data_IF_447313742318
#
_entry.id   IF_447313742318
#
_cell.length_a   1.000
_cell.length_b   1.000
_cell.length_c   1.000
_cell.angle_alpha   90.00
_cell.angle_beta   90.00
_cell.angle_gamma   90.00
#
_symmetry.space_group_name_H-M   'P 1'
#
loop_
_entity.id
_entity.type
_entity.pdbx_description
1 polymer ?
#
# COMPACT_ATOMS: atom_id res chain seq x y z
N UNK A 1 -23.76 -34.39 49.55
CA UNK A 1 -23.82 -33.39 49.03
C UNK A 1 -22.39 -32.45 48.04
N UNK A 2 -22.81 -33.07 46.98
CA UNK A 2 -21.40 -33.17 45.89
C UNK A 2 -20.93 -31.49 46.02
N UNK A 3 -19.81 -31.21 46.68
CA UNK A 3 -18.66 -30.27 46.63
C UNK A 3 -18.90 -29.94 45.03
N UNK A 4 -18.64 -31.24 44.01
CA UNK A 4 -18.40 -31.07 42.37
C UNK A 4 -19.24 -30.17 41.57
N UNK A 5 -20.35 -30.06 42.30
CA UNK A 5 -21.80 -29.20 41.21
C UNK A 5 -21.48 -27.81 41.71
N UNK A 6 -21.02 -27.62 42.38
CA UNK A 6 -20.93 -26.56 43.29
C UNK A 6 -19.86 -25.32 42.69
N UNK A 7 -18.65 -26.57 42.18
CA UNK A 7 -17.70 -25.42 40.60
C UNK A 7 -18.15 -25.57 39.91
N UNK A 8 -18.53 -26.53 39.13
CA UNK A 8 -19.14 -26.38 38.03
C UNK A 8 -20.13 -24.51 37.27
N UNK A 9 -21.15 -24.82 38.80
CA UNK A 9 -21.95 -23.37 38.67
C UNK A 9 -21.02 -22.03 38.54
N UNK A 10 -20.07 -21.95 39.09
CA UNK A 10 -19.16 -21.02 39.27
C UNK A 10 -18.56 -20.63 38.04
N UNK A 11 -18.20 -21.63 37.47
CA UNK A 11 -17.39 -21.73 36.17
C UNK A 11 -17.94 -21.47 35.08
N UNK A 12 -19.14 -21.61 34.79
CA UNK A 12 -20.10 -21.49 34.31
C UNK A 12 -20.71 -19.55 33.95
N UNK A 13 -20.86 -19.54 35.46
CA UNK A 13 -21.32 -18.09 35.96
C UNK A 13 -20.09 -16.51 35.54
N UNK A 14 -19.01 -17.35 35.55
CA UNK A 14 -17.73 -16.34 35.53
C UNK A 14 -17.35 -16.46 34.19
N UNK A 15 -17.54 -16.98 33.08
CA UNK A 15 -17.75 -17.43 31.32
C UNK A 15 -18.65 -16.41 30.93
N UNK A 16 -20.04 -16.37 31.51
CA UNK A 16 -21.02 -15.09 31.09
C UNK A 16 -20.44 -13.51 31.61
N UNK A 17 -19.13 -12.98 32.30
CA UNK A 17 -18.97 -11.74 32.38
C UNK A 17 -17.91 -11.28 31.73
N UNK A 18 -17.40 -12.07 30.84
CA UNK A 18 -16.44 -11.74 29.76
C UNK A 18 -16.87 -12.19 28.38
N UNK A 19 -17.88 -11.39 28.33
CA UNK A 19 -18.95 -10.97 27.22
C UNK A 19 -17.79 -10.09 26.73
N UNK A 20 -17.09 -10.25 25.47
CA UNK A 20 -16.43 -8.75 25.38
C UNK A 20 -17.19 -7.94 24.60
N UNK A 21 -17.46 -6.52 25.22
CA UNK A 21 -18.26 -5.32 24.81
C UNK A 21 -17.51 -5.62 23.09
N UNK A 22 -18.44 -5.58 22.29
CA UNK A 22 -18.07 -6.14 21.06
C UNK A 22 -18.46 -4.21 20.56
N UNK A 23 -17.44 -3.39 20.61
CA UNK A 23 -17.31 -2.38 20.36
C UNK A 23 -16.92 -2.44 18.77
N UNK A 24 -18.16 -2.50 18.03
CA UNK A 24 -18.80 -2.21 16.83
C UNK A 24 -18.49 -0.58 16.77
N UNK A 25 -16.69 -1.13 16.38
CA UNK A 25 -16.03 0.43 15.63
C UNK A 25 -16.39 0.44 14.54
N UNK A 26 -17.49 1.79 14.31
CA UNK A 26 -18.30 2.61 13.37
C UNK A 26 -16.87 2.56 12.53
N UNK A 27 -16.54 1.83 11.40
CA UNK A 27 -15.36 2.27 10.44
C UNK A 27 -16.91 3.06 9.73
N UNK A 28 -16.78 4.47 9.50
CA UNK A 28 -17.80 5.20 8.95
C UNK A 28 -17.78 4.65 7.38
N UNK A 29 -18.74 4.12 7.25
CA UNK A 29 -18.74 3.57 5.58
C UNK A 29 -19.46 4.00 4.37
N UNK A 30 -19.63 5.41 4.70
CA UNK A 30 -20.24 6.29 3.34
C UNK A 30 -18.68 7.23 3.31
N UNK A 31 -18.28 6.97 2.44
CA UNK A 31 -17.25 7.46 1.32
C UNK A 31 -18.49 8.57 0.21
N UNK A 32 -18.19 9.42 0.48
CA UNK A 32 -19.30 10.48 -0.64
C UNK A 32 -18.57 9.94 -2.06
N UNK A 33 -20.25 10.03 -2.25
CA UNK A 33 -21.05 9.70 -4.25
C UNK A 33 -19.76 10.17 -4.99
N UNK A 34 -19.22 10.94 -4.61
CA UNK A 34 -17.99 11.60 -5.29
C UNK A 34 -16.74 10.40 -5.53
N UNK A 35 -16.35 9.83 -5.05
CA UNK A 35 -15.34 9.36 -4.96
C UNK A 35 -15.56 7.35 -4.86
N UNK A 36 -16.91 7.09 -5.51
CA UNK A 36 -17.53 5.83 -6.14
C UNK A 36 -16.64 5.84 -7.07
N UNK A 37 -16.20 4.49 -7.48
CA UNK A 37 -15.32 4.27 -8.16
C UNK A 37 -13.99 4.91 -8.36
N UNK A 38 -13.50 5.39 -7.40
CA UNK A 38 -12.37 6.23 -7.65
C UNK A 38 -11.16 5.70 -6.82
N UNK A 39 -10.48 4.81 -7.08
CA UNK A 39 -9.56 3.81 -6.18
C UNK A 39 -8.61 3.29 -7.02
N UNK A 40 -7.69 2.63 -6.45
CA UNK A 40 -6.67 1.74 -6.77
C UNK A 40 -6.71 -0.06 -6.82
N UNK A 41 -7.27 -0.65 -7.59
CA UNK A 41 -6.76 -1.76 -7.90
C UNK A 41 -5.06 -2.42 -8.18
N UNK A 42 -4.79 -2.94 -7.48
CA UNK A 42 -3.58 -3.29 -7.37
C UNK A 42 -3.56 -4.52 -8.15
N UNK A 43 -2.62 -4.52 -9.81
CA UNK A 43 -2.14 -5.58 -10.76
C UNK A 43 -0.61 -5.62 -10.54
N UNK A 44 -0.13 -6.39 -9.42
CA UNK A 44 1.03 -6.69 -9.14
C UNK A 44 1.13 -7.41 -10.03
N UNK A 45 2.45 -7.60 -10.68
CA UNK A 45 2.77 -8.57 -11.74
C UNK A 45 2.53 -8.82 -12.80
N UNK A 46 1.58 -7.86 -13.23
CA UNK A 46 1.18 -7.51 -14.84
C UNK A 46 1.73 -6.32 -15.77
N UNK A 47 2.07 -6.48 -16.49
CA UNK A 47 2.44 -5.28 -17.27
C UNK A 47 1.89 -4.40 -18.04
N UNK A 48 2.48 -3.25 -18.22
CA UNK A 48 1.68 -2.08 -18.77
C UNK A 48 2.01 -1.97 -20.52
N UNK A 49 0.95 -1.93 -21.27
CA UNK A 49 1.39 -1.59 -22.75
C UNK A 49 2.13 -0.60 -22.72
N UNK A 50 3.18 -0.98 -23.84
CA UNK A 50 4.61 -0.43 -23.57
C UNK A 50 4.56 0.63 -24.71
N UNK A 51 3.36 0.47 -26.28
CA UNK A 51 3.11 1.21 -26.87
C UNK A 51 2.31 2.36 -26.80
N UNK A 52 1.77 2.18 -25.67
CA UNK A 52 0.77 3.99 -25.71
C UNK A 52 1.62 5.09 -25.96
N UNK A 53 1.26 5.99 -26.83
CA UNK A 53 2.29 7.13 -26.99
C UNK A 53 1.65 8.35 -26.35
N UNK A 54 2.50 9.14 -25.82
CA UNK A 54 1.81 10.41 -24.81
C UNK A 54 2.58 11.58 -26.03
N UNK A 55 2.42 12.66 -25.06
CA UNK A 55 3.97 13.47 -25.93
C UNK A 55 4.66 14.14 -24.63
N UNK A 56 5.84 14.37 -24.33
CA UNK A 56 6.62 14.73 -23.30
C UNK A 56 6.50 16.29 -23.18
N UNK A 57 7.15 17.01 -22.21
CA UNK A 57 7.79 18.38 -22.27
C UNK A 57 8.15 18.85 -23.04
N UNK A 58 8.34 18.13 -24.42
CA UNK A 58 9.41 19.36 -25.44
C UNK A 58 7.81 18.94 -26.77
N UNK A 59 7.05 18.30 -26.42
CA UNK A 59 6.19 18.20 -27.29
C UNK A 59 6.81 17.28 -28.39
N UNK A 60 7.11 16.21 -28.01
CA UNK A 60 8.02 14.96 -28.43
C UNK A 60 6.70 13.66 -28.47
N UNK A 61 6.51 12.92 -29.43
CA UNK A 61 6.20 11.78 -28.76
C UNK A 61 6.74 10.81 -28.70
N UNK A 62 6.40 10.44 -27.36
CA UNK A 62 6.90 9.27 -26.73
C UNK A 62 6.44 8.01 -26.14
N UNK A 63 6.80 6.79 -26.15
CA UNK A 63 6.12 5.48 -25.50
C UNK A 63 7.25 4.88 -24.42
N UNK A 64 6.61 4.57 -23.73
CA UNK A 64 7.36 3.88 -22.47
C UNK A 64 8.32 3.21 -22.85
N UNK A 65 8.92 2.50 -24.04
CA UNK A 65 9.54 1.88 -24.02
C UNK A 65 10.70 3.00 -24.57
N UNK A 66 10.25 4.36 -25.11
CA UNK A 66 11.53 5.10 -25.48
C UNK A 66 12.21 5.74 -23.92
N UNK A 67 11.68 5.79 -23.15
CA UNK A 67 11.89 6.91 -21.87
C UNK A 67 12.60 5.70 -20.88
N UNK A 68 12.59 4.29 -21.15
CA UNK A 68 12.96 3.65 -20.06
C UNK A 68 14.18 2.49 -20.71
N UNK A 69 15.52 2.92 -20.39
CA UNK A 69 16.18 2.36 -20.23
C UNK A 69 16.81 0.66 -19.71
N UNK A 70 17.41 -0.06 -20.73
CA UNK A 70 17.37 -1.63 -20.21
C UNK A 70 17.52 -1.45 -19.02
N UNK A 71 16.92 -2.62 -17.64
CA UNK A 71 17.69 -2.18 -16.54
C UNK A 71 16.75 -1.45 -15.21
N UNK A 72 16.87 -0.19 -15.76
CA UNK A 72 16.24 1.00 -14.82
C UNK A 72 14.95 0.43 -14.41
N UNK A 73 14.46 0.61 -13.11
CA UNK A 73 13.17 0.96 -12.82
C UNK A 73 12.72 2.06 -13.03
N UNK A 74 11.07 2.51 -13.26
CA UNK A 74 10.26 3.49 -13.33
C UNK A 74 9.44 3.64 -12.05
N UNK A 75 9.30 5.22 -11.45
CA UNK A 75 8.23 5.44 -10.79
C UNK A 75 7.36 6.02 -11.79
N UNK A 76 6.28 5.65 -11.68
CA UNK A 76 5.14 5.92 -12.39
C UNK A 76 4.29 6.47 -11.23
N UNK A 77 3.61 8.07 -11.83
CA UNK A 77 2.49 8.78 -11.01
C UNK A 77 1.43 9.26 -12.14
N UNK A 78 0.68 9.75 -11.59
CA UNK A 78 -0.31 10.24 -12.25
C UNK A 78 -0.93 11.74 -11.55
N UNK A 79 -1.02 12.49 -11.76
CA UNK A 79 -1.36 14.22 -11.55
C UNK A 79 -2.07 14.93 -12.95
N UNK A 80 -2.57 16.22 -12.26
CA UNK A 80 -2.34 17.09 -13.04
C UNK A 80 -1.97 18.23 -13.06
N UNK A 81 -1.06 18.83 -14.19
CA UNK A 81 -0.22 19.79 -13.74
C UNK A 81 -0.96 21.58 -12.94
N UNK A 82 -2.04 21.59 -13.42
CA UNK A 82 -3.10 22.66 -12.60
C UNK A 82 -3.46 22.62 -11.43
N UNK A 83 -3.64 21.25 -11.18
CA UNK A 83 -4.25 21.08 -9.83
C UNK A 83 -3.47 21.88 -8.50
N UNK A 84 -4.10 23.14 -7.62
CA UNK A 84 -3.73 23.61 -6.70
C UNK A 84 -3.41 22.84 -5.14
N UNK A 85 -3.65 21.99 -5.38
CA UNK A 85 -4.04 21.16 -4.25
C UNK A 85 -3.40 19.94 -3.80
N UNK A 86 -3.44 18.65 -4.07
CA UNK A 86 -3.33 17.25 -3.92
C UNK A 86 -2.21 16.96 -4.15
N UNK A 87 -2.25 17.41 -6.07
CA UNK A 87 -1.13 16.94 -7.09
C UNK A 87 0.78 17.74 -6.07
N UNK A 88 0.18 18.95 -6.07
CA UNK A 88 1.54 19.90 -5.33
C UNK A 88 2.02 19.06 -4.39
N UNK A 89 1.26 18.90 -3.71
CA UNK A 89 1.76 17.63 -1.96
C UNK A 89 2.39 16.32 -2.26
N UNK A 90 1.59 15.75 -3.22
CA UNK A 90 2.16 14.69 -3.70
C UNK A 90 3.79 14.61 -4.25
N UNK A 91 3.54 15.47 -5.23
CA UNK A 91 5.05 16.33 -6.32
C UNK A 91 6.46 16.42 -5.12
N UNK A 92 5.70 17.20 -3.92
CA UNK A 92 6.55 17.81 -3.16
C UNK A 92 6.95 16.57 -2.26
N UNK A 93 6.34 15.89 -1.86
CA UNK A 93 7.06 14.55 -0.75
C UNK A 93 7.43 13.58 -1.60
N UNK A 94 7.21 13.37 -2.71
CA UNK A 94 8.31 12.60 -4.08
C UNK A 94 9.46 13.41 -4.06
N UNK A 95 9.81 14.83 -3.84
CA UNK A 95 11.07 15.25 -3.85
C UNK A 95 11.95 14.81 -2.81
N UNK A 96 10.96 15.19 -1.42
CA UNK A 96 11.25 15.07 -0.17
C UNK A 96 12.05 13.76 -0.06
N UNK A 97 11.08 12.92 -0.47
CA UNK A 97 12.31 11.32 -0.37
C UNK A 97 12.74 11.16 -1.14
N UNK A 98 13.10 11.85 -2.04
CA UNK A 98 14.21 11.36 -3.16
C UNK A 98 15.52 12.83 -2.77
N UNK A 99 15.65 13.42 -2.00
CA UNK A 99 16.41 13.89 -1.69
C UNK A 99 17.39 13.15 -0.72
N UNK A 100 16.53 12.25 -0.05
CA UNK A 100 17.17 11.52 1.49
C UNK A 100 17.43 10.07 0.32
N UNK A 101 17.11 9.96 -0.46
CA UNK A 101 17.45 8.77 -1.31
C UNK A 101 18.94 9.01 -1.96
N UNK A 102 19.81 8.26 -2.18
CA UNK A 102 21.15 8.00 -2.74
C UNK A 102 21.33 8.19 -4.61
N UNK A 103 19.89 7.37 -4.75
CA UNK A 103 20.14 7.31 -6.40
C UNK A 103 19.19 8.70 -6.71
N UNK A 104 19.93 8.59 -8.15
CA UNK A 104 19.47 9.74 -8.89
C UNK A 104 18.58 9.32 -10.11
N UNK A 105 17.13 10.04 -10.39
CA UNK A 105 16.71 9.96 -11.42
C UNK A 105 17.88 10.33 -12.63
N UNK A 106 17.40 9.07 -13.83
CA UNK A 106 18.09 9.20 -14.90
C UNK A 106 19.01 8.09 -14.78
N UNK A 107 20.01 8.11 -14.04
CA UNK A 107 21.01 7.36 -14.00
C UNK A 107 20.50 6.39 -13.10
N UNK A 108 19.90 6.18 -12.21
CA UNK A 108 19.63 4.98 -11.49
C UNK A 108 17.93 4.30 -11.95
N UNK A 109 17.43 4.90 -12.23
CA UNK A 109 15.69 4.85 -12.42
C UNK A 109 15.16 5.76 -13.27
N UNK A 110 14.01 5.77 -14.06
CA UNK A 110 12.76 7.31 -14.27
C UNK A 110 12.06 6.98 -13.68
N UNK A 111 11.50 8.47 -13.56
CA UNK A 111 10.12 8.91 -13.26
C UNK A 111 9.39 9.50 -14.12
N UNK A 112 8.18 8.79 -14.42
CA UNK A 112 7.31 9.32 -15.43
C UNK A 112 6.29 9.83 -14.57
N UNK A 113 5.99 11.14 -14.54
CA UNK A 113 4.27 11.79 -14.07
C UNK A 113 3.59 12.33 -15.49
N UNK A 114 2.17 11.56 -15.54
CA UNK A 114 0.95 11.69 -16.43
C UNK A 114 0.47 12.19 -15.83
N UNK A 115 0.15 13.10 -16.89
CA UNK A 115 -1.40 14.02 -17.08
C UNK A 115 -2.45 13.78 -17.28
N UNK A 116 -3.71 14.01 -16.37
CA UNK A 116 -5.00 13.21 -15.88
C UNK A 116 -5.86 13.36 -16.93
N UNK A 117 -5.36 15.01 -17.47
CA UNK A 117 -5.90 15.97 -17.66
C UNK A 117 -5.89 16.35 -19.30
N UNK A 118 -6.56 15.14 -20.56
CA UNK A 118 -6.33 15.50 -21.84
C UNK A 118 -6.10 16.99 -22.50
N UNK A 119 -7.02 18.22 -21.82
CA UNK A 119 -6.95 19.57 -21.83
C UNK A 119 -5.06 20.27 -21.66
N UNK A 120 -5.05 19.67 -20.91
CA UNK A 120 -2.95 20.02 -20.72
C UNK A 120 -2.05 20.14 -21.59
N UNK A 121 -1.40 21.24 -21.62
CA UNK A 121 -0.49 21.49 -22.47
C UNK A 121 1.04 20.76 -22.41
N UNK A 122 1.60 20.58 -23.32
CA UNK A 122 3.33 20.37 -22.98
C UNK A 122 4.09 21.66 -22.59
N UNK A 123 3.52 22.70 -23.08
CA UNK A 123 3.83 23.95 -21.85
C UNK A 123 3.71 23.76 -20.63
N UNK A 124 2.89 23.78 -20.16
CA UNK A 124 2.57 23.33 -18.61
C UNK A 124 3.19 22.06 -17.56
N UNK A 125 3.26 21.07 -18.78
CA UNK A 125 4.67 19.96 -18.47
C UNK A 125 5.90 20.63 -18.37
N UNK A 126 6.33 20.98 -19.12
CA UNK A 126 7.71 21.70 -19.28
C UNK A 126 7.71 22.67 -17.62
N UNK A 127 6.47 23.50 -17.66
CA UNK A 127 7.12 24.34 -16.13
C UNK A 127 7.24 23.63 -15.10
N UNK A 128 5.91 22.43 -15.28
CA UNK A 128 6.32 21.76 -13.65
C UNK A 128 7.48 20.78 -13.60
N UNK A 129 7.96 20.13 -15.15
CA UNK A 129 9.08 19.88 -14.64
C UNK A 129 10.34 20.32 -14.21
N UNK A 130 10.49 21.89 -14.60
CA UNK A 130 11.50 22.76 -14.33
C UNK A 130 11.57 23.37 -12.55
N UNK A 131 10.35 23.60 -12.65
CA UNK A 131 10.10 23.53 -11.20
C UNK A 131 10.61 22.05 -10.19
N UNK A 132 10.15 21.17 -10.52
CA UNK A 132 10.33 20.34 -9.37
C UNK A 132 12.03 20.05 -9.63
N UNK A 133 12.59 20.02 -10.91
CA UNK A 133 13.74 19.92 -10.78
C UNK A 133 15.00 20.83 -10.21
N UNK A 134 14.31 22.50 -10.03
CA UNK A 134 14.86 23.26 -8.85
C UNK A 134 14.67 22.86 -7.97
N UNK A 135 13.84 22.29 -7.19
CA UNK A 135 13.49 22.32 -6.15
C UNK A 135 14.53 20.88 -5.61
N UNK A 136 14.07 19.43 -6.39
CA UNK A 136 15.10 18.27 -6.07
C UNK A 136 16.45 18.50 -6.09
N UNK A 137 16.84 20.18 -6.83
CA UNK A 137 18.31 20.71 -6.87
C UNK A 137 19.16 19.36 -7.29
N UNK A 138 19.05 18.42 -8.09
CA UNK A 138 19.85 16.76 -8.53
C UNK A 138 20.60 17.24 -9.87
N UNK A 139 21.97 17.45 -9.81
CA UNK A 139 22.22 16.91 -11.07
C UNK A 139 22.11 15.62 -12.06
N UNK A 140 22.03 15.61 -13.22
CA UNK A 140 21.28 14.20 -14.16
C UNK A 140 19.66 14.17 -13.61
N UNK A 141 19.20 14.74 -13.42
CA UNK A 141 17.48 13.99 -12.80
C UNK A 141 16.81 14.58 -13.91
N UNK A 142 17.55 15.54 -14.48
CA UNK A 142 16.40 16.38 -15.86
C UNK A 142 16.61 15.25 -17.05
N UNK A 143 17.35 14.37 -17.10
CA UNK A 143 16.92 13.32 -18.20
C UNK A 143 16.21 12.10 -17.80
N UNK A 144 16.22 11.86 -16.73
CA UNK A 144 15.60 11.10 -15.96
C UNK A 144 14.31 11.07 -15.07
N UNK A 145 13.57 12.47 -15.45
CA UNK A 145 11.98 12.82 -15.24
C UNK A 145 11.09 13.34 -16.28
N UNK A 146 10.36 12.67 -16.18
CA UNK A 146 9.49 12.93 -17.69
C UNK A 146 8.08 13.72 -17.09
N UNK A 147 8.01 14.75 -17.72
CA UNK A 147 6.45 15.02 -17.40
C UNK A 147 5.40 15.02 -19.11
N UNK A 148 4.46 13.95 -18.40
CA UNK A 148 3.75 13.64 -19.76
C UNK A 148 2.35 14.40 -20.23
N UNK A 149 2.02 14.79 -20.56
CA UNK A 149 0.75 14.61 -21.80
C UNK A 149 0.14 13.89 -22.66
N UNK A 150 -1.62 13.32 -22.66
CA UNK A 150 -1.90 13.02 -23.57
C UNK A 150 -2.79 12.79 -24.28
N UNK A 151 -4.01 12.13 -25.28
CA UNK A 151 -5.09 12.11 -25.28
C UNK A 151 -6.22 11.23 -24.18
N UNK A 152 -7.41 11.64 -24.21
CA UNK A 152 -8.02 10.55 -22.53
C UNK A 152 -8.03 9.28 -23.25
N UNK A 153 -7.84 8.78 -24.49
CA UNK A 153 -7.64 7.08 -24.67
C UNK A 153 -6.18 6.72 -24.31
N UNK A 154 -5.38 7.32 -24.79
CA UNK A 154 -3.94 6.80 -24.00
C UNK A 154 -4.12 7.09 -21.99
N UNK A 155 -4.56 7.83 -21.81
CA UNK A 155 -4.52 8.34 -20.28
C UNK A 155 -5.17 7.43 -19.55
N UNK A 156 -6.43 7.08 -19.74
CA UNK A 156 -7.05 6.14 -19.68
C UNK A 156 -6.75 4.38 -19.68
N UNK A 157 -6.12 4.39 -21.00
CA UNK A 157 -5.67 2.87 -20.98
C UNK A 157 -4.39 2.76 -19.76
N UNK A 158 -3.47 3.44 -20.33
CA UNK A 158 -2.36 3.78 -19.05
C UNK A 158 -3.12 3.00 -17.35
N UNK A 159 -4.23 4.15 -17.07
CA UNK A 159 -4.52 4.15 -15.91
C UNK A 159 -5.20 2.74 -15.42
N UNK A 160 -5.82 2.41 -16.45
CA UNK A 160 -6.44 0.76 -16.58
C UNK A 160 -5.56 -0.43 -16.03
N UNK A 161 -4.58 -0.45 -17.18
CA UNK A 161 -3.60 -1.19 -16.68
C UNK A 161 -2.78 -1.05 -15.50
N UNK A 162 -2.98 -0.23 -14.96
CA UNK A 162 -1.99 -0.01 -13.40
C UNK A 162 -2.86 -0.42 -12.42
N UNK A 163 -4.73 0.12 -12.83
CA UNK A 163 -5.78 0.24 -12.02
C UNK A 163 -6.13 1.16 -11.22
N UNK A 164 -5.48 2.44 -11.86
CA UNK A 164 -5.60 3.49 -11.23
C UNK A 164 -7.10 4.10 -11.66
N UNK A 165 -8.14 4.00 -10.80
CA UNK A 165 -9.57 5.12 -11.32
C UNK A 165 -9.53 6.18 -10.78
N UNK A 166 -9.82 7.22 -11.94
CA UNK A 166 -10.16 8.81 -11.50
C UNK A 166 -11.48 8.90 -12.65
N UNK A 167 -11.68 10.18 -11.64
CA UNK A 167 -13.65 10.76 -12.08
C UNK A 167 -13.18 12.63 -12.16
N UNK A 168 -13.98 13.04 -12.82
CA UNK A 168 -14.03 14.08 -13.10
C UNK A 168 -15.68 14.68 -12.17
N UNK A 169 -15.15 15.53 -11.09
CA UNK A 169 -15.70 16.15 -10.48
C UNK A 169 -16.61 17.62 -11.29
N UNK A 170 -17.51 17.80 -11.35
CA UNK A 170 -18.21 18.63 -12.13
C UNK A 170 -18.68 19.95 -10.91
N UNK A 171 -19.37 19.71 -10.44
CA UNK A 171 -19.32 20.27 -8.80
C UNK A 171 -17.79 21.45 -8.15
N UNK A 172 -17.33 20.58 -8.51
CA UNK A 172 -16.03 21.37 -7.90
C UNK A 172 -14.48 21.74 -9.18
N UNK A 173 -14.84 21.28 -10.72
CA UNK A 173 -14.30 21.23 -11.42
C UNK A 173 -12.73 20.64 -11.34
N UNK A 174 -12.77 19.77 -10.46
CA UNK A 174 -11.77 18.80 -10.74
C UNK A 174 -11.08 17.05 -10.69
N UNK A 175 -10.33 16.95 -10.42
CA UNK A 175 -10.33 15.42 -10.32
C UNK A 175 -10.39 14.85 -9.36
N UNK A 176 -11.30 13.91 -9.02
CA UNK A 176 -11.52 12.79 -7.92
C UNK A 176 -9.89 12.08 -7.87
N UNK A 177 -9.23 12.01 -7.42
CA UNK A 177 -8.42 10.18 -8.08
C UNK A 177 -7.40 9.86 -6.57
N UNK A 178 -6.91 8.83 -6.45
CA UNK A 178 -6.00 8.40 -5.22
C UNK A 178 -4.89 9.07 -5.56
N UNK A 179 -3.76 9.20 -4.37
CA UNK A 179 -2.73 9.17 -4.15
C UNK A 179 -1.72 8.50 -3.82
N UNK A 180 -0.72 7.76 -5.35
CA UNK A 180 -0.19 6.90 -4.75
C UNK A 180 0.96 6.66 -6.02
N UNK A 181 2.46 6.40 -5.63
CA UNK A 181 3.20 5.90 -6.59
C UNK A 181 3.14 4.45 -6.85
N UNK A 182 3.17 4.21 -8.47
CA UNK A 182 3.31 2.98 -8.77
C UNK A 182 4.74 2.29 -9.39
N UNK A 183 5.49 1.27 -8.50
CA UNK A 183 6.59 1.29 -9.36
C UNK A 183 6.77 -0.02 -10.64
N UNK A 184 7.43 0.20 -11.57
CA UNK A 184 7.53 -0.60 -12.81
C UNK A 184 9.02 -0.91 -12.95
N UNK A 185 9.14 -2.30 -13.24
CA UNK A 185 10.58 -2.86 -14.00
C UNK A 185 10.76 -1.89 -15.20
N UNK A 186 12.22 -2.16 -15.85
CA UNK A 186 12.07 -1.72 -17.07
C UNK A 186 11.54 -2.12 -18.41
N UNK A 187 10.73 -3.50 -18.31
CA UNK A 187 10.00 -3.86 -19.06
C UNK A 187 8.71 -3.81 -19.05
N UNK A 188 8.30 -2.74 -17.82
CA UNK A 188 6.75 -2.29 -17.65
C UNK A 188 6.02 -3.28 -16.81
N UNK A 189 6.67 -4.46 -16.03
CA UNK A 189 5.93 -5.21 -14.65
C UNK A 189 5.60 -4.37 -14.16
N UNK A 190 4.49 -4.30 -13.08
CA UNK A 190 3.88 -3.68 -11.66
C UNK A 190 4.16 -4.54 -10.97
N UNK A 191 5.22 -3.88 -9.80
CA UNK A 191 5.80 -4.72 -8.74
C UNK A 191 5.37 -4.04 -7.23
N UNK A 192 5.09 -2.83 -7.21
CA UNK A 192 4.60 -2.20 -5.77
C UNK A 192 3.69 -1.00 -6.10
N UNK A 193 3.16 -0.43 -5.29
CA UNK A 193 2.23 0.54 -4.88
C UNK A 193 2.86 0.94 -4.22
N UNK A 194 3.20 2.38 -3.55
CA UNK A 194 2.94 3.20 -2.60
C UNK A 194 1.72 4.20 -2.41
N UNK A 195 0.85 3.63 -1.61
CA UNK A 195 -0.51 4.61 -1.11
C UNK A 195 -0.15 5.81 -0.41
N UNK A 196 -1.18 6.70 -0.55
CA UNK A 196 -1.09 8.23 -0.04
C UNK A 196 0.21 8.81 -0.15
N UNK A 197 0.88 9.51 0.82
CA UNK A 197 1.51 10.72 0.40
C UNK A 197 2.97 10.45 1.47
N UNK A 198 3.39 9.61 1.87
CA UNK A 198 4.54 9.19 3.09
C UNK A 198 5.77 8.51 2.13
N UNK A 199 6.51 9.52 0.96
CA UNK A 199 7.75 8.56 0.52
C UNK A 199 8.91 8.74 1.48
N UNK A 200 8.92 8.35 2.39
CA UNK A 200 10.24 7.74 2.73
C UNK A 200 11.28 7.59 2.11
N UNK A 201 12.52 7.80 1.81
CA UNK A 201 13.35 7.17 1.26
C UNK A 201 14.12 5.59 1.46
N UNK A 202 13.71 5.31 2.45
CA UNK A 202 14.12 3.80 2.84
C UNK A 202 12.31 3.01 1.85
N UNK A 203 11.52 3.32 2.06
CA UNK A 203 10.35 2.61 1.18
C UNK A 203 10.47 3.12 -0.35
N UNK A 204 11.08 3.87 -0.46
CA UNK A 204 11.64 4.39 -1.91
C UNK A 204 12.95 3.83 -2.75
N UNK A 205 13.45 3.23 -1.67
CA UNK A 205 14.77 2.72 -2.01
C UNK A 205 14.17 1.07 -2.22
N UNK A 206 13.58 0.33 -1.41
CA UNK A 206 12.97 -1.30 -1.15
C UNK A 206 12.27 -1.49 -2.55
N UNK A 207 11.11 -0.06 -2.45
CA UNK A 207 10.51 -0.37 -4.30
C UNK A 207 11.65 -0.34 -5.07
N UNK A 208 12.41 0.40 -5.10
CA UNK A 208 13.23 0.41 -6.64
C UNK A 208 13.92 -0.71 -6.68
N UNK A 209 14.46 -0.72 -5.83
CA UNK A 209 15.04 -2.60 -5.66
C UNK A 209 14.65 -3.44 -6.08
N UNK A 210 13.11 -3.81 -5.77
CA UNK A 210 12.28 -4.87 -6.32
C UNK A 210 11.68 -4.63 -7.88
N UNK A 211 11.32 -3.20 -7.97
CA UNK A 211 11.49 -3.06 -9.34
C UNK A 211 12.60 -3.18 -10.53
N UNK A 212 14.04 -2.78 -10.06
CA UNK A 212 15.16 -3.15 -10.94
C UNK A 212 14.95 -4.63 -11.20
N UNK A 213 15.06 -5.30 -10.27
CA UNK A 213 14.69 -6.96 -10.12
C UNK A 213 13.50 -7.86 -10.85
N UNK A 214 12.31 -6.73 -11.50
CA UNK A 214 11.40 -7.47 -11.69
C UNK A 214 10.41 -7.97 -10.74
N UNK A 215 11.26 -8.39 -9.42
CA UNK A 215 10.32 -8.94 -8.10
C UNK A 215 9.06 -8.50 -7.90
N UNK A 216 7.99 -8.84 -7.91
CA UNK A 216 6.61 -8.45 -7.52
C UNK A 216 7.14 -9.15 -5.77
N UNK A 217 7.25 -8.10 -4.86
CA UNK A 217 7.02 -8.12 -2.98
C UNK A 217 6.12 -9.66 -3.10
N UNK A 218 7.68 -10.64 -2.35
CA UNK A 218 6.94 -12.17 -2.08
C UNK A 218 5.95 -12.26 -1.27
N UNK A 219 5.14 -12.94 -1.66
CA UNK A 219 3.85 -13.61 -0.69
C UNK A 219 4.64 -13.56 0.66
N UNK A 220 5.32 -13.51 1.33
CA UNK A 220 5.92 -13.60 2.81
C UNK A 220 5.68 -11.91 3.61
N UNK A 221 5.14 -10.94 2.17
CA UNK A 221 5.09 -9.78 2.68
C UNK A 221 3.72 -9.48 3.09
N UNK A 222 2.74 -10.30 1.95
CA UNK A 222 1.55 -10.77 2.13
C UNK A 222 1.22 -11.01 2.97
N UNK A 223 1.48 -12.35 3.97
CA UNK A 223 1.41 -13.10 5.18
C UNK A 223 1.78 -11.74 6.50
N UNK A 224 2.71 -11.25 6.12
CA UNK A 224 3.09 -10.41 6.95
C UNK A 224 1.76 -8.86 7.26
N UNK A 225 1.71 -8.92 5.97
CA UNK A 225 0.57 -7.87 5.90
C UNK A 225 -1.30 -8.70 6.10
N UNK A 226 -1.29 -10.08 6.12
CA UNK A 226 -2.40 -10.63 6.82
C UNK A 226 -2.40 -9.99 8.49
N UNK A 227 -1.45 -9.69 8.79
CA UNK A 227 -1.29 -10.09 10.11
C UNK A 227 -1.48 -7.78 10.55
N UNK A 228 -0.94 -7.15 9.46
CA UNK A 228 -0.68 -5.77 9.63
C UNK A 228 -2.18 -5.13 8.95
N UNK A 229 -3.58 -5.68 9.27
CA UNK A 229 -4.41 -4.65 8.62
C UNK A 229 -3.57 -3.51 8.69
N UNK A 230 -4.02 -2.70 7.04
CA UNK A 230 -3.63 -1.27 6.58
C UNK A 230 -4.34 -0.90 7.26
N UNK A 231 -3.86 0.63 8.51
CA UNK A 231 -4.88 1.55 8.79
C UNK A 231 -4.49 2.98 8.02
N UNK A 232 -5.39 3.28 7.10
CA UNK A 232 -5.80 4.45 6.26
C UNK A 232 -5.35 5.76 7.05
N UNK A 233 -5.43 6.23 8.14
CA UNK A 233 -4.93 7.19 8.70
C UNK A 233 -3.71 7.36 8.99
N UNK A 234 -2.53 6.21 9.20
CA UNK A 234 -1.44 6.68 9.77
C UNK A 234 -0.27 6.41 8.61
N UNK A 235 -0.63 6.08 7.52
CA UNK A 235 0.36 5.70 6.47
C UNK A 235 1.48 4.72 7.21
N UNK A 236 1.41 3.63 8.11
CA UNK A 236 2.73 3.79 8.79
C UNK A 236 1.60 1.55 9.68
N UNK A 237 2.98 0.70 9.41
CA UNK A 237 2.75 -0.30 10.02
C UNK A 237 2.78 0.07 11.79
N UNK A 238 1.61 -0.23 11.97
CA UNK A 238 1.71 -0.17 13.77
C UNK A 238 1.09 -1.80 14.13
N UNK A 239 1.94 -2.67 14.58
CA UNK A 239 1.31 -3.62 15.19
C UNK A 239 0.06 -3.47 15.60
N UNK A 240 -0.83 -4.12 15.45
CA UNK A 240 -1.93 -4.54 16.47
C UNK A 240 -2.17 -5.71 17.14
N UNK A 241 -1.20 -5.30 18.37
CA UNK A 241 -0.87 -6.46 19.53
C UNK A 241 -2.01 -7.29 19.75
N UNK A 242 -3.20 -6.89 19.56
CA UNK A 242 -4.45 -7.31 20.15
C UNK A 242 -4.56 -8.81 19.07
N UNK A 243 -4.07 -8.68 18.36
CA UNK A 243 -4.73 -10.48 17.70
C UNK A 243 -3.46 -11.29 18.03
N UNK A 244 -2.17 -10.45 18.25
CA UNK A 244 -1.41 -11.88 18.53
C UNK A 244 -1.56 -11.86 19.93
N UNK A 245 -2.20 -11.24 20.78
CA UNK A 245 -2.33 -11.28 22.47
C UNK A 245 -3.45 -12.21 22.37
N UNK A 246 -4.55 -11.91 21.62
CA UNK A 246 -5.49 -12.71 21.66
C UNK A 246 -4.93 -14.74 20.91
N UNK A 247 -4.44 -14.55 20.07
CA UNK A 247 -3.70 -16.12 19.84
C UNK A 247 -2.70 -17.08 20.99
N UNK A 248 -1.92 -15.66 21.36
CA UNK A 248 -0.98 -16.17 22.83
C UNK A 248 -1.86 -16.39 23.78
N UNK A 249 -2.64 -15.69 23.95
CA UNK A 249 -3.99 -16.06 25.35
C UNK A 249 -4.68 -17.20 24.60
N UNK A 250 -5.19 -17.76 23.70
CA UNK A 250 -5.40 -18.76 23.73
C UNK A 250 -4.91 -19.92 23.84
N UNK A 251 -3.32 -19.70 23.31
CA UNK A 251 -2.07 -20.95 23.46
C UNK A 251 -2.43 -21.14 25.18
N UNK A 252 -1.96 -20.10 25.84
CA UNK A 252 -1.90 -20.14 27.43
C UNK A 252 -3.35 -20.92 27.94
N UNK A 253 -4.42 -20.39 27.99
CA UNK A 253 -5.41 -21.01 28.32
C UNK A 253 -5.91 -22.67 27.97
N UNK A 254 -5.48 -23.11 26.87
CA UNK A 254 -5.44 -24.42 26.20
C UNK A 254 -4.46 -25.31 26.90
N UNK A 255 -3.00 -24.65 27.23
CA UNK A 255 -2.23 -25.45 27.86
C UNK A 255 -2.35 -25.39 29.31
N UNK A 256 -3.14 -24.40 29.78
CA UNK A 256 -3.72 -24.67 31.43
C UNK A 256 -4.80 -25.76 31.49
N UNK A 257 -5.75 -25.42 30.64
CA UNK A 257 -6.68 -26.73 30.45
C UNK A 257 -6.12 -28.29 30.22
N UNK A 258 -5.46 -28.52 29.40
CA UNK A 258 -4.62 -29.61 29.36
C UNK A 258 -3.58 -29.98 30.62
N UNK A 259 -3.04 -28.90 31.00
CA UNK A 259 -2.23 -29.40 32.56
C UNK A 259 -3.45 -29.69 33.64
N UNK A 260 -3.84 -29.12 33.69
CA UNK A 260 -5.41 -29.19 34.68
C UNK A 260 -5.99 -30.59 34.79
N UNK A 261 -6.26 -30.52 33.36
CA UNK A 261 -7.18 -32.05 33.02
C UNK A 261 -6.08 -33.31 33.31
N UNK A 262 -4.70 -33.24 32.66
CA UNK A 262 -3.50 -34.45 33.64
C UNK A 262 -4.03 -34.54 34.68
N UNK A 263 -3.49 -33.63 35.55
CA UNK A 263 -3.59 -33.14 36.79
C UNK A 263 -5.05 -34.07 37.59
N UNK A 264 -6.33 -33.74 37.06
CA UNK A 264 -7.38 -34.45 37.53
C UNK A 264 -7.16 -35.68 36.91
N UNK A 265 -7.09 -36.35 35.93
CA UNK A 265 -6.79 -37.32 35.16
C UNK A 265 -5.70 -38.34 36.22
N UNK A 266 -4.58 -37.95 36.93
CA UNK A 266 -3.91 -38.80 37.59
C UNK A 266 -4.36 -38.53 39.15
N UNK A 267 -5.12 -38.36 39.35
CA UNK A 267 -5.75 -37.59 40.54
C UNK A 267 -6.99 -39.32 40.97
N UNK A 268 -7.79 -38.79 40.10
CA UNK A 268 -8.71 -39.71 39.47
C UNK A 268 -8.07 -41.24 39.38
N UNK A 269 -7.08 -41.93 39.35
CA UNK A 269 -6.86 -43.15 39.85
C UNK A 269 -6.63 -43.39 40.51
N UNK A 270 -7.29 -44.44 41.43
CA UNK A 270 -7.44 -45.12 42.69
C UNK A 270 -6.21 -45.54 43.13
N UNK A 271 -5.33 -44.99 43.99
CA UNK A 271 -4.36 -45.67 44.79
C UNK A 271 -4.94 -46.81 45.70
N UNK A 272 -5.16 -48.15 44.85
CA UNK A 272 -5.01 -49.34 45.14
C UNK A 272 -3.51 -49.69 46.66
N UNK A 273 -4.14 -49.16 47.53
CA UNK A 273 -3.10 -49.26 49.00
C UNK A 273 -3.74 -50.96 49.26
N UNK A 274 -2.69 -51.78 48.83
CA UNK A 274 -2.95 -53.37 49.16
C UNK A 274 -2.24 -53.34 50.65
N UNK A 275 -3.75 -53.08 51.11
CA UNK A 275 -3.57 -53.27 52.65
C UNK A 275 -3.02 -54.89 53.16
N UNK A 276 -1.92 -55.03 53.28
CA UNK A 276 -1.47 -56.45 53.95
C UNK A 276 -1.70 -56.46 55.33
N UNK A 277 -2.46 -57.03 55.96
CA UNK A 277 -2.24 -58.11 57.34
C UNK A 277 -3.53 -58.59 57.43
#
# INVERSE_FOLDING_TARGET
MNSSGRFLVLVVLALRLVAPAQSEAQVADDLPAVFEGVGITEHLGDHIPTDIVFLNEDGEQVSFSSLVPDGQPVVLNFVYHTCPMLCSILLDQLVDGLKDLDRTPGDDFQIITVSMAAYETTDLARKQKERYLAILDRSGAGSGWHFLTGDEPSIRALADAVGFEFQWVEETEEFAHPAALIFLSSDGKITRYLHGMDYKAGNLEKALIEASQGSVASVVDRIVLYCYQFDPGSNSYVIHATNVMKLGGLLTLGLLVVVLYSLWRREVRPRHHAVAA
#
